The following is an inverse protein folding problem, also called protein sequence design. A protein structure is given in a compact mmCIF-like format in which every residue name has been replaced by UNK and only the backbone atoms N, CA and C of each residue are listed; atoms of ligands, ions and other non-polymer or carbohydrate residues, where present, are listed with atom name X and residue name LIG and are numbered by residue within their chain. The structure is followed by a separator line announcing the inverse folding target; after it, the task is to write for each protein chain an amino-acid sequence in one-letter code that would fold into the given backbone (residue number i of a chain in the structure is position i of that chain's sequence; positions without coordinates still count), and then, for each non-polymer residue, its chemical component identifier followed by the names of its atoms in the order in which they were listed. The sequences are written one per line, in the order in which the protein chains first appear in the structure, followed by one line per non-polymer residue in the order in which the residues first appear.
data_IF_506580144710
#
_entry.id   IF_506580144710
#
_cell.length_a   1.000
_cell.length_b   1.000
_cell.length_c   1.000
_cell.angle_alpha   90.00
_cell.angle_beta   90.00
_cell.angle_gamma   90.00
#
_symmetry.space_group_name_H-M   'P 1'
#
loop_
_entity.id
_entity.type
_entity.pdbx_description
1 polymer ?
#
# COMPACT_ATOMS: atom_id res chain seq x y z
N UNK A 1 -1.32 32.92 -0.83
CA UNK A 1 -0.69 31.66 -0.90
C UNK A 1 -1.62 30.98 -2.14
N UNK A 2 -0.96 30.15 -3.24
CA UNK A 2 -1.41 29.77 -4.22
C UNK A 2 -1.99 28.71 -3.89
N UNK A 3 -3.65 28.57 -4.52
CA UNK A 3 -4.20 27.84 -4.01
C UNK A 3 -4.27 26.55 -4.93
N UNK A 4 -3.90 27.06 -6.42
CA UNK A 4 -4.23 26.21 -7.35
C UNK A 4 -3.47 24.86 -6.95
N UNK A 5 -2.05 24.25 -7.32
CA UNK A 5 -1.58 22.95 -6.69
C UNK A 5 -2.27 22.49 -5.61
N UNK A 6 -3.22 23.32 -5.03
CA UNK A 6 -4.13 22.26 -3.97
C UNK A 6 -5.28 21.47 -4.57
N UNK A 7 -5.98 22.37 -5.80
CA UNK A 7 -6.90 21.69 -6.23
C UNK A 7 -6.60 20.40 -6.69
N UNK A 8 -5.87 19.92 -7.31
CA UNK A 8 -5.78 18.75 -8.12
C UNK A 8 -5.80 17.34 -6.67
N UNK A 9 -5.33 17.52 -5.78
CA UNK A 9 -5.47 16.17 -4.51
C UNK A 9 -7.14 16.48 -3.84
N UNK A 10 -7.74 17.56 -3.77
CA UNK A 10 -8.64 18.02 -3.32
C UNK A 10 -9.83 16.85 -3.83
N UNK A 11 -9.58 17.40 -5.38
CA UNK A 11 -10.94 16.98 -6.59
C UNK A 11 -10.43 15.20 -6.62
N UNK A 12 -9.33 14.67 -6.24
CA UNK A 12 -8.84 13.64 -6.23
C UNK A 12 -9.90 12.54 -5.12
N UNK A 13 -9.65 13.59 -3.94
CA UNK A 13 -10.37 12.91 -2.49
C UNK A 13 -11.48 12.66 -3.07
N UNK A 14 -12.45 14.15 -3.49
CA UNK A 14 -14.33 13.53 -4.19
C UNK A 14 -14.45 12.62 -5.17
N UNK A 15 -13.07 12.42 -5.73
CA UNK A 15 -13.15 10.60 -6.39
C UNK A 15 -13.41 9.60 -5.86
N UNK A 16 -12.10 9.56 -4.67
CA UNK A 16 -12.26 8.67 -3.93
C UNK A 16 -14.11 8.32 -3.31
N UNK A 17 -13.85 9.34 -2.76
CA UNK A 17 -15.15 9.55 -2.22
C UNK A 17 -16.52 8.99 -2.80
N UNK A 18 -16.33 9.46 -3.93
CA UNK A 18 -17.49 8.77 -4.77
C UNK A 18 -17.41 7.25 -5.26
N UNK A 19 -16.14 7.14 -4.99
CA UNK A 19 -16.35 5.20 -5.16
C UNK A 19 -16.43 4.30 -4.23
N UNK A 20 -16.35 5.25 -3.33
CA UNK A 20 -16.49 4.61 -1.79
C UNK A 20 -17.57 4.54 -1.35
N UNK A 21 -18.99 4.65 -2.44
CA UNK A 21 -20.56 4.37 -1.73
C UNK A 21 -20.46 3.14 -2.41
N UNK A 22 -21.92 2.96 -1.62
CA UNK A 22 -22.14 1.14 -1.65
C UNK A 22 -22.63 1.00 -3.12
N UNK A 23 -22.71 2.20 -3.78
CA UNK A 23 -22.64 1.64 -5.67
C UNK A 23 -21.67 0.70 -6.06
N UNK A 24 -20.61 0.75 -5.54
CA UNK A 24 -19.46 0.72 -5.86
C UNK A 24 -18.61 -0.38 -4.85
N UNK A 25 -19.48 -0.76 -3.80
CA UNK A 25 -19.07 -1.79 -2.99
C UNK A 25 -19.25 -3.11 -3.69
N UNK A 26 -18.44 -4.38 -2.59
CA UNK A 26 -18.86 -5.81 -3.49
C UNK A 26 -19.64 -6.22 -3.81
N UNK A 27 -20.91 -5.89 -3.01
CA UNK A 27 -22.65 -5.80 -3.41
C UNK A 27 -22.67 -5.16 -4.89
N UNK A 28 -22.72 -3.38 -4.62
CA UNK A 28 -22.85 -3.14 -5.89
C UNK A 28 -22.17 -3.20 -7.35
N UNK A 29 -20.92 -3.13 -6.80
CA UNK A 29 -20.00 -4.41 -8.24
C UNK A 29 -20.00 -5.30 -8.50
N UNK A 30 -20.43 -6.14 -7.58
CA UNK A 30 -20.70 -7.63 -8.07
C UNK A 30 -21.88 -8.08 -8.85
N UNK A 31 -22.31 -7.13 -9.03
CA UNK A 31 -24.30 -6.92 -9.84
C UNK A 31 -23.83 -7.47 -11.33
N UNK A 32 -22.57 -6.00 -11.62
CA UNK A 32 -22.70 -5.71 -13.13
C UNK A 32 -21.49 -6.62 -13.51
N UNK A 33 -20.20 -6.48 -12.68
CA UNK A 33 -18.86 -6.98 -12.83
C UNK A 33 -18.71 -8.60 -13.28
N UNK A 34 -19.50 -9.44 -11.74
CA UNK A 34 -19.59 -10.47 -12.02
C UNK A 34 -19.88 -11.12 -13.19
N UNK A 35 -21.54 -11.19 -13.95
CA UNK A 35 -21.92 -11.36 -14.98
C UNK A 35 -21.09 -11.24 -16.11
N UNK A 36 -20.21 -10.10 -16.51
CA UNK A 36 -19.04 -9.84 -17.38
C UNK A 36 -18.36 -11.09 -17.19
N UNK A 37 -17.71 -10.85 -16.11
CA UNK A 37 -16.72 -12.03 -15.81
C UNK A 37 -16.95 -13.12 -16.62
N UNK A 38 -18.15 -13.95 -16.10
CA UNK A 38 -18.97 -15.03 -16.56
C UNK A 38 -18.71 -15.53 -18.01
N UNK A 39 -19.46 -14.44 -18.54
CA UNK A 39 -19.69 -14.52 -20.05
C UNK A 39 -17.84 -14.24 -20.60
N UNK A 40 -16.74 -14.05 -20.12
CA UNK A 40 -15.84 -13.51 -20.76
C UNK A 40 -14.98 -14.83 -20.14
N UNK A 41 -15.18 -15.43 -19.25
CA UNK A 41 -14.28 -16.74 -18.70
C UNK A 41 -15.64 -17.79 -18.10
N UNK A 42 -16.10 -18.28 -19.25
CA UNK A 42 -17.16 -19.22 -19.18
C UNK A 42 -16.65 -20.39 -18.24
N UNK A 43 -15.31 -21.21 -18.34
CA UNK A 43 -14.49 -21.74 -17.78
C UNK A 43 -14.17 -21.73 -16.26
N UNK A 44 -13.92 -20.39 -15.56
CA UNK A 44 -13.47 -20.24 -14.65
C UNK A 44 -14.52 -20.52 -13.44
N UNK A 45 -14.18 -21.42 -12.50
CA UNK A 45 -15.67 -21.41 -11.27
C UNK A 45 -15.85 -20.31 -10.20
N UNK A 46 -16.81 -20.61 -9.62
CA UNK A 46 -17.50 -18.71 -9.24
C UNK A 46 -16.49 -18.59 -7.83
N UNK A 47 -15.36 -19.27 -7.33
CA UNK A 47 -14.72 -19.28 -6.48
C UNK A 47 -13.59 -17.98 -7.22
N UNK A 48 -13.12 -18.95 -8.35
CA UNK A 48 -12.06 -17.71 -9.60
C UNK A 48 -12.35 -16.34 -9.90
N UNK A 49 -13.98 -16.35 -9.98
CA UNK A 49 -14.72 -14.86 -10.72
C UNK A 49 -14.68 -14.32 -9.03
N UNK A 50 -14.76 -14.60 -7.92
CA UNK A 50 -15.11 -13.47 -7.17
C UNK A 50 -13.70 -13.55 -6.54
N UNK A 51 -12.47 -14.34 -7.04
CA UNK A 51 -11.07 -13.85 -6.42
C UNK A 51 -10.55 -12.80 -7.60
N UNK A 52 -10.97 -12.71 -8.63
CA UNK A 52 -10.64 -11.82 -9.82
C UNK A 52 -11.21 -9.98 -9.20
N UNK A 53 -12.31 -10.26 -8.95
CA UNK A 53 -13.12 -9.20 -8.49
C UNK A 53 -12.70 -8.62 -6.88
N UNK A 54 -12.57 -9.39 -6.13
CA UNK A 54 -12.11 -9.01 -5.32
C UNK A 54 -10.08 -8.43 -5.80
N UNK A 55 -9.57 -8.87 -5.78
CA UNK A 55 -8.63 -8.86 -6.79
C UNK A 55 -8.58 -6.90 -7.90
N UNK A 56 -9.58 -7.01 -8.38
CA UNK A 56 -9.62 -5.56 -8.84
C UNK A 56 -10.00 -4.94 -8.02
N UNK A 57 -10.96 -5.06 -7.00
CA UNK A 57 -11.12 -4.02 -5.89
C UNK A 57 -10.03 -3.35 -5.37
N UNK A 58 -8.91 -4.31 -4.92
CA UNK A 58 -7.88 -3.97 -4.03
C UNK A 58 -6.66 -3.24 -4.75
N UNK A 59 -6.88 -3.75 -6.30
CA UNK A 59 -5.72 -3.19 -7.40
C UNK A 59 -6.78 -1.27 -7.42
N UNK A 60 -7.70 -1.57 -7.36
CA UNK A 60 -8.51 -0.15 -7.61
C UNK A 60 -7.63 0.51 -6.36
N UNK A 61 -7.73 0.24 -5.02
CA UNK A 61 -7.72 1.06 -3.62
C UNK A 61 -6.05 1.34 -4.07
N UNK A 62 -5.43 0.55 -4.43
CA UNK A 62 -3.86 0.57 -4.00
C UNK A 62 -3.13 1.83 -4.99
N UNK A 63 -4.25 1.64 -6.40
CA UNK A 63 -3.85 2.74 -7.12
C UNK A 63 -4.45 3.97 -6.92
N UNK A 64 -5.90 4.14 -6.42
CA UNK A 64 -6.55 5.41 -5.88
C UNK A 64 -5.43 6.44 -5.27
N UNK A 65 -4.61 5.40 -4.10
CA UNK A 65 -4.25 6.36 -2.67
C UNK A 65 -2.56 6.32 -3.02
N UNK A 66 -2.38 5.87 -4.13
CA UNK A 66 -0.91 5.80 -5.28
C UNK A 66 -1.12 7.50 -6.00
N UNK A 67 -2.08 7.19 -6.51
CA UNK A 67 -2.08 9.07 -7.07
C UNK A 67 -2.45 9.76 -6.11
N UNK A 68 -3.10 9.28 -5.62
CA UNK A 68 -3.35 10.75 -4.14
C UNK A 68 -2.50 11.20 -3.34
N UNK A 69 -1.31 10.47 -3.11
CA UNK A 69 0.03 10.62 -2.79
C UNK A 69 1.00 11.24 -3.49
N UNK A 70 0.75 11.25 -4.74
CA UNK A 70 1.58 11.23 -5.88
C UNK A 70 0.99 13.08 -6.28
N UNK A 71 -0.57 13.38 -5.96
CA UNK A 71 -0.76 14.54 -6.22
C UNK A 71 -0.68 15.60 -5.22
N UNK A 72 -0.79 14.81 -4.19
CA UNK A 72 -0.03 15.34 -2.49
C UNK A 72 1.34 16.13 -2.46
N UNK A 73 2.19 15.03 -3.01
CA UNK A 73 3.65 15.44 -3.09
C UNK A 73 3.74 16.74 -4.36
N UNK A 74 3.19 16.56 -5.29
CA UNK A 74 3.42 17.44 -6.59
C UNK A 74 2.53 18.69 -5.90
N UNK A 75 1.62 18.81 -5.15
CA UNK A 75 1.12 19.96 -4.51
C UNK A 75 1.94 21.00 -3.74
N UNK A 76 3.09 20.54 -2.82
CA UNK A 76 4.14 20.38 -1.54
C UNK A 76 5.13 21.58 -2.49
N UNK A 77 5.62 20.31 -3.41
CA UNK A 77 6.62 20.52 -4.37
C UNK A 77 7.02 22.14 -5.44
N UNK A 78 5.10 22.48 -5.35
CA UNK A 78 4.80 23.82 -6.30
C UNK A 78 4.59 24.86 -5.44
N UNK A 79 4.65 24.77 -4.07
CA UNK A 79 4.65 25.75 -2.88
C UNK A 79 5.71 26.36 -2.35
N UNK A 80 6.49 27.13 -1.70
CA UNK A 80 7.73 27.53 -1.14
C UNK A 80 7.61 26.69 0.20
N UNK A 81 6.94 25.73 0.41
CA UNK A 81 6.99 24.48 1.93
C UNK A 81 7.98 23.45 1.07
N UNK A 82 8.31 23.84 -0.46
CA UNK A 82 9.49 22.83 -0.91
C UNK A 82 8.99 20.91 -0.71
N UNK A 83 9.77 20.22 -1.08
CA UNK A 83 9.06 18.75 -1.38
C UNK A 83 9.36 18.22 -0.19
N UNK A 84 8.28 17.58 0.17
CA UNK A 84 7.31 17.22 1.85
C UNK A 84 6.97 15.40 1.77
N UNK A 85 7.64 14.65 1.25
CA UNK A 85 6.93 13.43 1.19
C UNK A 85 6.57 12.81 2.09
N UNK A 86 7.04 13.04 3.57
CA UNK A 86 6.14 12.60 4.68
C UNK A 86 4.96 13.45 5.28
N UNK A 87 5.09 14.53 4.38
CA UNK A 87 3.88 15.22 4.85
C UNK A 87 2.94 14.52 3.88
N UNK A 88 2.96 14.71 2.59
CA UNK A 88 2.53 13.91 1.75
C UNK A 88 1.41 12.43 1.80
N UNK A 89 2.68 11.50 2.53
CA UNK A 89 2.27 10.75 3.09
C UNK A 89 1.18 10.37 4.08
N UNK A 90 1.19 11.71 5.19
CA UNK A 90 0.56 11.56 6.71
C UNK A 90 -0.80 12.34 6.01
N UNK A 91 -1.14 12.95 4.49
CA UNK A 91 -2.39 13.54 4.55
C UNK A 91 -3.10 12.38 3.70
N UNK A 92 -2.26 11.44 2.72
CA UNK A 92 -2.66 10.18 2.31
C UNK A 92 -3.68 9.04 3.45
N UNK A 93 -2.62 8.77 4.46
CA UNK A 93 -2.70 7.79 5.07
C UNK A 93 -4.37 8.53 6.18
N UNK A 94 -4.32 9.40 6.52
CA UNK A 94 -5.57 10.52 7.04
C UNK A 94 -6.49 10.62 6.53
N UNK A 95 -6.43 10.51 5.27
CA UNK A 95 -7.93 10.30 4.65
C UNK A 95 -8.22 8.85 4.27
N UNK A 96 -7.36 7.81 4.13
CA UNK A 96 -7.29 6.46 4.06
C UNK A 96 -8.28 5.98 5.15
N UNK A 97 -8.31 6.51 6.65
CA UNK A 97 -8.59 6.40 7.68
C UNK A 97 -9.86 6.92 8.01
N UNK A 98 -10.66 8.07 7.11
CA UNK A 98 -11.96 8.97 6.35
C UNK A 98 -12.21 7.83 5.93
N UNK A 99 -11.99 7.07 4.94
CA UNK A 99 -12.33 6.62 3.66
C UNK A 99 -13.15 5.69 4.08
N UNK A 100 -12.18 4.72 5.33
CA UNK A 100 -12.30 3.41 5.55
C UNK A 100 -14.18 3.74 6.70
N UNK A 101 -13.98 4.17 7.07
CA UNK A 101 -14.90 5.12 8.68
C UNK A 101 -15.98 5.85 7.76
N UNK A 102 -16.04 6.26 6.52
CA UNK A 102 -17.01 6.79 5.43
C UNK A 102 -17.54 5.28 4.68
N UNK A 103 -16.87 3.99 4.55
CA UNK A 103 -17.57 3.13 3.90
C UNK A 103 -18.12 2.49 5.36
N UNK A 104 -17.75 2.31 6.42
CA UNK A 104 -18.41 1.34 7.43
C UNK A 104 -19.33 2.23 8.00
N UNK A 105 -19.59 3.77 7.48
CA UNK A 105 -21.03 4.03 8.22
C UNK A 105 -21.97 4.04 7.55
N UNK A 106 -21.62 4.14 6.05
CA UNK A 106 -22.22 3.96 4.78
C UNK A 106 -23.26 2.75 4.41
N UNK A 107 -22.76 1.82 5.33
CA UNK A 107 -23.34 0.44 5.34
C UNK A 107 -23.21 -0.70 4.38
N UNK A 108 -22.16 -0.21 3.59
CA UNK A 108 -21.24 -0.88 2.32
C UNK A 108 -20.33 -2.13 2.69
N UNK A 109 -19.70 -1.99 3.96
CA UNK A 109 -19.01 -3.13 4.79
C UNK A 109 -18.85 -2.69 5.93
N UNK A 110 -18.13 -3.36 7.09
CA UNK A 110 -16.97 -3.57 8.44
C UNK A 110 -16.11 -2.86 8.07
N UNK A 111 -15.58 -1.71 8.58
CA UNK A 111 -14.34 -0.94 8.65
C UNK A 111 -13.39 -1.75 9.17
N UNK A 112 -12.11 -1.52 8.43
CA UNK A 112 -10.91 -2.95 8.07
C UNK A 112 -9.85 -2.21 8.18
N UNK A 113 -9.01 -2.05 9.38
CA UNK A 113 -7.44 -1.96 9.92
C UNK A 113 -6.73 -2.21 8.25
N UNK A 114 -6.56 -3.48 7.86
CA UNK A 114 -5.75 -3.88 6.58
C UNK A 114 -6.57 -3.10 5.42
N UNK A 115 -7.45 -2.91 4.97
CA UNK A 115 -7.50 -1.38 3.80
C UNK A 115 -6.87 -0.01 4.45
N UNK A 116 -6.90 0.35 5.08
CA UNK A 116 -5.87 1.55 5.90
C UNK A 116 -4.31 1.18 5.15
N UNK A 117 -4.30 -0.38 6.11
CA UNK A 117 -2.64 -0.26 5.34
C UNK A 117 -2.01 -0.55 4.38
N UNK A 118 -3.17 -1.45 2.68
CA UNK A 118 -3.01 -1.20 1.91
C UNK A 118 -3.10 -0.23 1.14
N UNK A 119 -3.94 0.84 1.77
CA UNK A 119 -3.86 2.06 1.28
C UNK A 119 -2.52 2.80 1.19
N UNK A 120 -2.16 2.80 2.49
CA UNK A 120 -1.03 3.32 2.89
C UNK A 120 0.53 3.17 2.55
N UNK A 121 0.16 1.08 1.92
CA UNK A 121 1.29 0.66 0.88
C UNK A 121 1.41 1.49 -0.76
N UNK A 122 0.22 1.66 -0.79
CA UNK A 122 -0.17 2.25 -2.19
C UNK A 122 0.52 3.36 -2.43
N UNK A 123 -0.37 4.20 -1.61
CA UNK A 123 0.37 5.55 -1.19
C UNK A 123 2.23 5.39 -1.09
N UNK A 124 2.42 4.66 -0.03
CA UNK A 124 3.95 5.03 0.27
C UNK A 124 4.69 4.52 -0.56
N UNK A 125 4.08 3.29 -1.63
CA UNK A 125 5.30 3.08 -2.96
C UNK A 125 5.29 4.25 -3.85
N UNK A 126 4.41 4.56 -3.97
CA UNK A 126 4.74 5.91 -5.30
C UNK A 126 5.19 7.02 -4.75
N UNK A 127 5.56 7.23 -3.64
CA UNK A 127 6.52 8.16 -2.95
C UNK A 127 7.78 7.59 -3.01
N UNK A 128 7.85 6.61 -2.39
CA UNK A 128 9.14 5.80 -2.62
C UNK A 128 9.86 6.25 -4.26
N UNK A 129 8.73 5.68 -5.34
CA UNK A 129 9.61 5.95 -6.55
C UNK A 129 9.64 6.99 -7.16
N UNK A 130 8.22 8.35 -6.75
CA UNK A 130 9.22 9.18 -6.67
C UNK A 130 10.19 10.11 -6.34
N UNK A 131 10.63 9.72 -4.89
CA UNK A 131 11.59 10.32 -4.58
C UNK A 131 12.79 9.82 -4.56
N UNK A 132 13.13 8.16 -5.01
CA UNK A 132 14.37 7.61 -4.87
C UNK A 132 14.22 6.89 -6.01
N UNK A 133 13.21 7.50 -7.15
CA UNK A 133 13.77 6.62 -8.36
C UNK A 133 13.20 5.21 -8.60
N UNK A 134 12.97 5.03 -9.87
CA UNK A 134 13.03 3.34 -10.69
C UNK A 134 14.37 2.83 -9.85
N UNK A 135 15.57 2.85 -10.17
CA UNK A 135 16.46 1.97 -9.73
C UNK A 135 16.91 1.54 -7.91
N UNK A 136 16.24 2.91 -7.43
CA UNK A 136 16.99 2.59 -6.10
C UNK A 136 15.44 2.58 -4.88
N UNK A 137 14.38 2.51 -5.59
CA UNK A 137 13.23 2.43 -4.55
C UNK A 137 12.77 1.18 -4.61
N UNK A 138 12.86 0.22 -5.51
CA UNK A 138 12.67 -1.17 -5.41
C UNK A 138 13.75 -2.24 -4.15
N UNK A 139 15.06 -1.49 -4.28
CA UNK A 139 15.67 -1.71 -3.13
C UNK A 139 15.55 -1.72 -1.85
N UNK A 140 15.57 -0.26 -1.68
CA UNK A 140 14.77 0.46 -0.49
C UNK A 140 13.65 -0.27 0.16
N UNK A 141 12.46 -0.12 -0.48
CA UNK A 141 11.13 -0.73 -0.35
C UNK A 141 11.41 -1.98 0.01
N UNK A 142 12.52 -2.89 -0.50
CA UNK A 142 12.39 -4.40 0.03
C UNK A 142 12.76 -4.52 1.41
N UNK A 143 14.09 -3.58 1.44
CA UNK A 143 14.82 -3.01 2.60
C UNK A 143 13.50 -3.12 4.05
N UNK A 144 13.06 -2.09 3.40
CA UNK A 144 12.07 -1.99 4.62
C UNK A 144 10.99 -2.99 5.06
N UNK A 145 10.53 -3.57 3.89
CA UNK A 145 10.04 -4.50 4.11
C UNK A 145 10.36 -6.20 4.82
N UNK A 146 11.75 -5.88 4.48
CA UNK A 146 12.56 -7.10 5.40
C UNK A 146 12.94 -6.95 6.61
N UNK A 147 12.84 -5.10 7.02
CA UNK A 147 13.12 -4.66 8.17
C UNK A 147 11.90 -4.92 9.07
N UNK A 148 10.72 -4.50 8.07
CA UNK A 148 9.58 -4.65 8.81
C UNK A 148 9.17 -6.16 9.23
N UNK A 149 9.32 -6.99 8.01
CA UNK A 149 8.87 -8.52 8.37
C UNK A 149 9.99 -9.27 9.81
N UNK A 150 10.74 -8.98 9.65
CA UNK A 150 12.27 -9.50 10.82
C UNK A 150 11.90 -8.43 12.26
N UNK A 151 11.82 -7.15 12.43
CA UNK A 151 11.88 -6.26 13.42
C UNK A 151 9.92 -6.75 14.07
N UNK A 152 9.63 -6.33 12.83
CA UNK A 152 7.76 -6.34 13.50
C UNK A 152 7.44 -8.15 13.81
N UNK A 153 7.83 -8.83 12.76
CA UNK A 153 7.72 -10.44 13.23
C UNK A 153 8.44 -10.85 14.84
N UNK A 154 9.64 -10.30 15.35
CA UNK A 154 10.31 -10.51 16.58
C UNK A 154 9.48 -9.54 17.42
N UNK A 155 8.55 -8.72 17.36
CA UNK A 155 8.15 -8.22 18.46
C UNK A 155 6.47 -9.01 18.34
N UNK A 156 5.98 -8.68 17.47
CA UNK A 156 4.78 -9.88 17.21
C UNK A 156 4.94 -10.80 18.13
N UNK A 157 6.07 -12.03 17.75
CA UNK A 157 6.44 -13.09 19.00
C UNK A 157 6.63 -12.86 20.11
N UNK A 158 6.99 -12.07 20.22
CA UNK A 158 7.85 -11.43 22.08
C UNK A 158 6.02 -11.26 22.68
N UNK A 159 4.83 -10.36 22.05
CA UNK A 159 4.20 -10.54 22.46
C UNK A 159 2.86 -11.69 22.88
N UNK A 160 2.93 -12.68 21.62
CA UNK A 160 2.56 -13.97 21.96
C UNK A 160 3.37 -14.44 23.00
N UNK A 161 4.63 -15.00 22.74
CA UNK A 161 5.12 -15.35 24.04
C UNK A 161 4.60 -14.74 25.85
N UNK A 162 4.32 -13.50 25.33
CA UNK A 162 4.22 -12.54 27.25
C UNK A 162 2.78 -12.98 27.33
N UNK A 163 2.04 -12.88 26.59
CA UNK A 163 0.30 -13.17 26.33
C UNK A 163 -0.15 -15.14 26.73
N UNK A 164 1.19 -15.65 26.78
CA UNK A 164 0.63 -17.20 27.02
C UNK A 164 0.18 -17.84 25.92
N UNK A 165 0.38 -17.24 24.40
CA UNK A 165 -0.41 -17.38 23.42
C UNK A 165 0.68 -18.17 22.06
N UNK A 166 0.51 -19.30 21.77
CA UNK A 166 0.71 -20.29 20.56
C UNK A 166 1.85 -19.19 19.30
N UNK A 167 3.13 -19.61 19.15
CA UNK A 167 3.08 -18.40 18.28
C UNK A 167 3.02 -19.02 16.72
N UNK A 168 2.83 -20.10 16.66
CA UNK A 168 2.36 -21.13 15.41
C UNK A 168 3.54 -20.80 14.00
N UNK A 169 3.08 -20.08 13.77
CA UNK A 169 3.81 -19.71 12.22
C UNK A 169 4.67 -18.52 11.77
N UNK A 170 4.84 -18.17 13.14
CA UNK A 170 5.79 -17.12 14.12
C UNK A 170 7.54 -17.47 14.06
N UNK A 171 7.14 -18.90 14.50
CA UNK A 171 8.38 -19.39 14.49
C UNK A 171 9.30 -20.07 13.44
N UNK A 172 8.10 -19.61 12.32
CA UNK A 172 9.10 -20.31 10.92
C UNK A 172 9.43 -18.58 10.44
N UNK A 173 8.46 -18.08 10.31
CA UNK A 173 8.64 -16.74 9.32
C UNK A 173 9.57 -15.61 10.03
N UNK A 174 9.33 -15.59 11.06
CA UNK A 174 10.43 -14.87 12.18
C UNK A 174 12.02 -15.16 11.53
N UNK A 175 12.71 -16.06 11.64
CA UNK A 175 13.82 -16.40 11.33
C UNK A 175 14.12 -16.23 9.88
N UNK A 176 13.23 -16.87 9.53
CA UNK A 176 13.25 -16.77 7.73
C UNK A 176 13.22 -15.32 7.31
N UNK A 177 12.39 -13.81 7.65
CA UNK A 177 12.89 -12.81 7.63
C UNK A 177 14.36 -12.01 8.01
N UNK A 178 14.60 -12.82 9.13
CA UNK A 178 15.91 -12.46 9.92
C UNK A 178 17.15 -13.41 8.44
N UNK A 179 16.55 -14.07 7.88
CA UNK A 179 18.09 -14.49 7.38
C UNK A 179 17.56 -13.75 5.86
N UNK A 180 16.76 -13.92 5.00
CA UNK A 180 16.57 -12.73 3.71
C UNK A 180 16.92 -11.54 4.17
N UNK A 181 16.59 -10.89 4.91
CA UNK A 181 17.16 -9.53 5.93
C UNK A 181 18.85 -9.79 5.36
N UNK A 182 19.70 -10.78 6.27
CA UNK A 182 21.31 -11.09 6.02
C UNK A 182 21.28 -10.84 4.85
N UNK A 183 20.83 -11.60 4.18
CA UNK A 183 21.06 -12.45 2.71
C UNK A 183 21.33 -11.09 1.97
N UNK A 184 20.20 -10.54 1.91
CA UNK A 184 19.83 -8.99 1.10
C UNK A 184 21.02 -8.06 1.69
N UNK A 185 20.84 -7.85 2.95
CA UNK A 185 22.32 -6.81 3.33
C UNK A 185 24.04 -6.72 2.59
N UNK A 186 23.92 -8.86 2.82
CA UNK A 186 25.04 -8.79 2.27
C UNK A 186 25.88 -8.49 0.59
N UNK A 187 24.23 -8.85 -0.47
CA UNK A 187 24.12 -8.64 -1.46
C UNK A 187 24.33 -6.73 -1.79
N UNK A 188 23.46 -6.56 -1.16
CA UNK A 188 23.55 -4.67 -1.27
C UNK A 188 25.56 -4.24 -0.99
N UNK A 189 26.03 -4.70 -0.12
CA UNK A 189 26.99 -4.38 0.08
C UNK A 189 28.59 -4.94 -0.56
N UNK A 190 28.20 -6.41 -1.45
CA UNK A 190 28.86 -6.89 -2.60
C UNK A 190 28.87 -5.50 -3.81
N UNK A 191 27.61 -5.42 -3.87
CA UNK A 191 27.15 -5.08 -5.29
C UNK A 191 27.85 -3.18 -4.95
N UNK A 192 28.36 -2.86 -4.30
CA UNK A 192 28.42 -1.35 -3.38
C UNK A 192 29.90 -1.09 -3.73
N UNK A 193 30.87 -2.76 -2.91
CA UNK A 193 32.26 -2.51 -3.35
C UNK A 193 32.63 -2.94 -4.86
N UNK A 194 31.94 -3.61 -5.94
CA UNK A 194 31.78 -3.91 -6.95
C UNK A 194 31.86 -2.95 -7.91
N UNK A 195 30.95 -1.53 -7.51
CA UNK A 195 31.07 -0.40 -7.89
C UNK A 195 31.79 0.94 -7.49
N UNK A 196 32.76 0.31 -6.58
CA UNK A 196 33.66 1.28 -6.32
C UNK A 196 35.43 1.24 -6.85
N UNK A 197 35.58 -0.15 -6.93
CA UNK A 197 36.45 -0.69 -7.47
C UNK A 197 36.75 -0.65 -9.21
N UNK A 198 35.67 -0.09 -10.12
CA UNK A 198 35.51 -0.12 -11.48
C UNK A 198 35.65 1.56 -11.72
N UNK A 199 36.24 2.40 -11.05
CA UNK A 199 36.34 3.62 -10.80
C UNK A 199 37.88 4.40 -10.34
N UNK A 200 38.58 3.35 -10.37
CA UNK A 200 40.06 3.35 -10.20
C UNK A 200 40.67 2.50 -11.74
#
# INVERSE_FOLDING_TARGET
MRFRPWIPPLAWMGVIFWLSTPSFSEEGTGGWILPILRALLPWASPVHLDFIHWLGRKTGHVTEYAILAWLWHRAFSRTRRGDRPLAAFGLTVGYAIFDELHQGWTGSRGASALDVVLDAFGGGTALAFITWGWRRAPERLTGALLWLAAAGGSLLLLVHLAAGAPPRWLWASVPLAWMALWAWRRRAQQRRLDSSGTRE
#
